data_IF_498950432067
#
_entry.id   IF_498950432067
#
_cell.length_a   1.000
_cell.length_b   1.000
_cell.length_c   1.000
_cell.angle_alpha   90.00
_cell.angle_beta   90.00
_cell.angle_gamma   90.00
#
_symmetry.space_group_name_H-M   'P 1'
#
loop_
_entity.id
_entity.type
_entity.pdbx_description
1 polymer ?
#
# COMPACT_ATOMS: atom_id res chain seq x y z
N UNK A 1 -14.66 4.14 -5.43
CA UNK A 1 -14.02 2.58 -5.14
C UNK A 1 -15.34 1.61 -4.53
N UNK A 2 -15.94 2.06 -3.53
CA UNK A 2 -17.50 0.85 -2.94
C UNK A 2 -17.74 0.39 -4.10
N UNK A 3 -18.62 2.01 -5.18
CA UNK A 3 -19.38 1.47 -5.90
C UNK A 3 -18.71 0.42 -7.28
N UNK A 4 -17.62 0.93 -8.02
CA UNK A 4 -16.97 -0.30 -8.53
C UNK A 4 -17.14 -1.58 -8.25
N UNK A 5 -16.64 -1.65 -7.02
CA UNK A 5 -16.60 -3.04 -6.54
C UNK A 5 -17.79 -4.16 -6.39
N UNK A 6 -18.85 -2.76 -6.29
CA UNK A 6 -20.47 -3.39 -5.82
C UNK A 6 -20.83 -3.75 -7.34
N UNK A 7 -20.78 -2.71 -8.38
CA UNK A 7 -21.05 -3.06 -10.08
C UNK A 7 -20.33 -4.53 -10.20
N UNK A 8 -18.67 -4.66 -10.11
CA UNK A 8 -18.45 -6.03 -10.22
C UNK A 8 -18.81 -7.18 -9.53
N UNK A 9 -19.25 -7.00 -8.46
CA UNK A 9 -19.81 -8.05 -7.83
C UNK A 9 -21.21 -8.62 -8.51
N UNK A 10 -22.05 -7.68 -8.56
CA UNK A 10 -23.57 -7.59 -9.25
C UNK A 10 -23.35 -8.15 -10.91
N UNK A 11 -22.35 -7.86 -11.64
CA UNK A 11 -22.10 -8.06 -12.85
C UNK A 11 -21.56 -9.96 -12.61
N UNK A 12 -20.77 -10.13 -12.18
CA UNK A 12 -20.78 -11.70 -11.58
C UNK A 12 -21.65 -12.38 -10.73
N UNK A 13 -23.03 -11.87 -10.17
CA UNK A 13 -23.91 -12.89 -9.66
C UNK A 13 -24.88 -13.05 -11.12
N UNK A 14 -24.85 -12.26 -12.35
CA UNK A 14 -25.94 -12.20 -13.63
C UNK A 14 -25.82 -14.17 -14.09
N UNK A 15 -24.54 -14.34 -14.21
CA UNK A 15 -24.42 -15.84 -14.44
C UNK A 15 -24.64 -16.87 -13.32
N UNK A 16 -24.57 -16.22 -12.03
CA UNK A 16 -24.84 -17.67 -11.07
C UNK A 16 -26.52 -17.54 -11.12
N UNK A 17 -26.91 -16.52 -11.14
CA UNK A 17 -28.50 -16.56 -11.60
C UNK A 17 -28.87 -17.21 -12.98
N UNK A 18 -28.16 -17.24 -13.97
CA UNK A 18 -28.66 -17.59 -14.74
C UNK A 18 -28.32 -19.29 -15.38
N UNK A 19 -27.43 -19.22 -15.26
CA UNK A 19 -26.69 -20.76 -15.59
C UNK A 19 -26.70 -21.79 -14.04
N UNK A 20 -26.68 -21.86 -13.07
CA UNK A 20 -27.20 -21.88 -11.76
C UNK A 20 -25.57 -22.66 -11.45
N UNK A 21 -26.13 -23.68 -11.06
CA UNK A 21 -24.90 -24.87 -10.66
C UNK A 21 -23.34 -24.83 -11.18
N UNK A 22 -23.24 -24.31 -12.88
CA UNK A 22 -22.12 -24.31 -13.35
C UNK A 22 -21.71 -23.16 -13.01
N UNK A 23 -22.19 -22.43 -12.25
CA UNK A 23 -21.51 -20.56 -12.19
C UNK A 23 -21.52 -20.73 -10.25
N UNK A 24 -21.46 -22.15 -9.64
CA UNK A 24 -21.66 -21.77 -8.29
C UNK A 24 -20.61 -20.76 -7.48
N UNK A 25 -19.32 -21.31 -8.34
CA UNK A 25 -18.21 -21.18 -7.84
C UNK A 25 -17.40 -19.46 -8.09
N UNK A 26 -18.42 -18.72 -9.16
CA UNK A 26 -18.19 -17.05 -8.43
C UNK A 26 -19.03 -16.46 -7.43
N UNK A 27 -19.57 -17.20 -7.06
CA UNK A 27 -19.98 -17.18 -5.70
C UNK A 27 -18.52 -16.73 -4.49
N UNK A 28 -18.03 -17.20 -4.94
CA UNK A 28 -16.33 -16.44 -3.93
C UNK A 28 -15.78 -14.93 -4.36
N UNK A 29 -15.37 -15.21 -6.18
CA UNK A 29 -15.51 -14.22 -6.23
C UNK A 29 -16.48 -12.64 -5.66
N UNK A 30 -17.90 -12.98 -5.95
CA UNK A 30 -18.49 -11.91 -5.36
C UNK A 30 -18.55 -11.52 -4.36
N UNK A 31 -17.94 -12.37 -3.24
CA UNK A 31 -18.21 -12.37 -1.80
C UNK A 31 -16.94 -11.47 -1.59
N UNK A 32 -15.91 -12.37 -2.01
CA UNK A 32 -14.06 -11.04 -1.67
C UNK A 32 -14.71 -10.02 -2.65
N UNK A 33 -14.65 -9.44 -3.62
CA UNK A 33 -15.79 -7.81 -3.95
C UNK A 33 -16.59 -7.32 -3.06
N UNK A 34 -17.44 -7.76 -2.65
CA UNK A 34 -18.50 -7.31 -1.70
C UNK A 34 -17.40 -7.12 -0.19
N UNK A 35 -16.96 -8.02 0.14
CA UNK A 35 -16.01 -7.25 1.25
C UNK A 35 -14.73 -6.32 1.19
N UNK A 36 -14.14 -5.89 0.00
CA UNK A 36 -13.42 -4.87 -0.46
C UNK A 36 -14.39 -3.94 -0.65
N UNK A 37 -15.13 -4.28 -1.02
CA UNK A 37 -16.48 -2.89 -1.09
C UNK A 37 -16.69 -2.23 0.08
N UNK A 38 -17.10 -3.30 1.06
CA UNK A 38 -17.13 -2.71 2.56
C UNK A 38 -15.44 -2.24 3.46
N UNK A 39 -14.93 -2.42 2.76
CA UNK A 39 -13.70 -1.44 3.20
C UNK A 39 -13.06 -0.36 2.57
N UNK A 40 -13.82 0.24 1.41
CA UNK A 40 -13.86 1.17 0.68
C UNK A 40 -15.79 2.05 1.46
N UNK A 41 -16.57 1.42 1.68
CA UNK A 41 -17.44 1.77 2.48
C UNK A 41 -17.20 2.52 3.75
N UNK A 42 -16.31 2.03 4.35
CA UNK A 42 -15.76 2.77 5.78
C UNK A 42 -15.37 1.72 6.73
N UNK A 43 -15.40 0.18 6.43
CA UNK A 43 -14.74 -0.50 7.43
C UNK A 43 -13.01 -0.78 7.65
N UNK A 44 -12.64 0.28 6.06
CA UNK A 44 -11.03 0.87 5.90
C UNK A 44 -9.87 -0.61 5.95
N UNK A 45 -8.81 -0.91 6.50
CA UNK A 45 -8.07 -1.34 6.40
C UNK A 45 -8.11 -2.76 7.27
N UNK A 46 -9.36 -2.51 7.74
CA UNK A 46 -9.68 -3.92 8.67
C UNK A 46 -10.03 -4.98 8.36
N UNK A 47 -10.39 -4.72 6.84
CA UNK A 47 -11.27 -5.96 5.90
C UNK A 47 -10.29 -7.45 5.48
N UNK A 48 -8.87 -6.06 5.82
CA UNK A 48 -7.38 -7.14 5.55
C UNK A 48 -7.16 -7.81 6.19
N UNK A 49 -7.40 -7.65 7.50
CA UNK A 49 -6.82 -8.53 8.80
C UNK A 49 -5.09 -8.81 8.56
N UNK A 50 -4.52 -7.43 8.13
CA UNK A 50 -3.53 -8.01 8.16
C UNK A 50 -2.57 -7.78 9.82
N UNK A 51 -1.72 -8.36 10.01
CA UNK A 51 -0.74 -9.16 11.31
C UNK A 51 0.36 -8.02 11.06
N UNK A 52 1.30 -8.19 12.48
CA UNK A 52 2.37 -7.30 12.93
C UNK A 52 3.29 -7.50 11.97
N UNK A 53 3.26 -9.26 11.78
CA UNK A 53 4.17 -9.77 11.20
C UNK A 53 3.97 -9.67 9.45
N UNK A 54 3.01 -8.93 9.11
CA UNK A 54 3.32 -8.40 7.15
C UNK A 54 2.19 -9.36 6.81
N UNK A 55 1.81 -10.59 7.61
CA UNK A 55 0.74 -11.39 7.06
C UNK A 55 -1.00 -11.09 7.09
N UNK A 56 -1.61 -11.45 6.31
CA UNK A 56 -2.80 -11.55 6.35
C UNK A 56 -3.31 -12.99 7.04
N UNK A 57 -4.32 -12.85 8.06
CA UNK A 57 -5.09 -14.04 8.53
C UNK A 57 -5.47 -15.11 7.40
N UNK A 58 -5.89 -16.37 8.21
CA UNK A 58 -6.22 -17.54 6.95
C UNK A 58 -7.22 -17.21 6.71
N UNK A 59 -8.58 -16.30 7.19
CA UNK A 59 -9.50 -16.52 6.93
C UNK A 59 -10.09 -15.14 5.81
N UNK A 60 -8.86 -14.35 5.92
CA UNK A 60 -8.55 -13.00 5.27
C UNK A 60 -8.20 -13.60 3.55
N UNK A 61 -7.32 -14.35 3.61
CA UNK A 61 -6.09 -14.76 2.96
C UNK A 61 -7.40 -15.62 1.64
N UNK A 62 -7.93 -16.50 2.40
CA UNK A 62 -9.23 -17.53 1.53
C UNK A 62 -10.41 -16.52 0.99
N UNK A 63 -11.02 -15.76 1.92
CA UNK A 63 -12.09 -15.42 1.77
C UNK A 63 -11.83 -13.99 0.11
N UNK A 64 -10.77 -13.44 0.43
CA UNK A 64 -10.06 -12.26 -0.47
C UNK A 64 -9.13 -13.21 -1.63
N UNK A 65 -9.56 -14.17 -2.05
CA UNK A 65 -8.01 -14.89 -2.37
C UNK A 65 -8.43 -14.19 -3.83
N UNK A 66 -9.62 -14.33 -4.71
CA UNK A 66 -9.81 -13.78 -6.20
C UNK A 66 -9.53 -12.65 -6.14
N UNK A 67 -9.24 -11.61 -5.21
CA UNK A 67 -9.24 -10.10 -5.37
C UNK A 67 -7.51 -10.14 -5.36
N UNK A 68 -6.93 -10.77 -4.22
CA UNK A 68 -5.28 -10.88 -3.86
C UNK A 68 -4.82 -11.00 -5.14
N UNK A 69 -5.47 -12.67 -5.87
CA UNK A 69 -4.38 -12.78 -7.02
C UNK A 69 -4.91 -11.93 -8.16
N UNK A 70 -5.94 -10.76 -8.10
CA UNK A 70 -6.24 -10.19 -9.19
C UNK A 70 -4.78 -8.70 -8.52
N UNK A 71 -4.76 -8.35 -7.46
CA UNK A 71 -4.16 -6.64 -7.10
C UNK A 71 -2.49 -7.54 -7.57
N UNK A 72 -2.45 -8.92 -6.97
CA UNK A 72 -1.13 -9.50 -7.13
C UNK A 72 -0.57 -9.41 -8.85
N UNK A 73 -1.03 -9.86 -9.28
CA UNK A 73 -1.31 -9.78 -10.84
C UNK A 73 -0.99 -8.61 -11.40
N UNK A 74 -1.70 -7.55 -11.27
CA UNK A 74 -2.01 -6.02 -11.65
C UNK A 74 -0.71 -5.75 -11.24
N UNK A 75 -0.17 -6.00 -9.88
CA UNK A 75 1.16 -5.52 -9.08
C UNK A 75 2.46 -5.80 -10.25
N UNK A 76 2.32 -7.40 -10.77
CA UNK A 76 3.35 -7.56 -11.34
C UNK A 76 3.16 -7.11 -12.92
N UNK A 77 2.38 -7.04 -12.95
CA UNK A 77 1.91 -6.15 -14.94
C UNK A 77 2.27 -4.89 -14.67
N UNK A 78 1.78 -3.88 -13.90
CA UNK A 78 2.23 -2.70 -13.84
C UNK A 78 3.53 -2.23 -13.72
N UNK A 79 4.38 -3.24 -12.80
CA UNK A 79 5.91 -2.88 -12.42
C UNK A 79 6.64 -3.47 -12.91
N UNK A 80 6.26 -4.41 -14.44
CA UNK A 80 7.51 -4.95 -15.04
C UNK A 80 8.90 -4.67 -15.53
N UNK A 81 8.84 -3.76 -16.19
CA UNK A 81 9.40 -2.93 -16.76
C UNK A 81 10.44 -2.15 -15.75
N UNK A 82 10.39 -1.88 -14.06
CA UNK A 82 10.89 -1.58 -13.26
C UNK A 82 10.57 -2.37 -11.88
N UNK A 83 10.67 -2.89 -11.60
CA UNK A 83 10.17 -4.60 -10.52
C UNK A 83 11.20 -4.37 -9.18
N UNK A 84 12.40 -3.51 -9.90
CA UNK A 84 13.23 -3.29 -8.18
C UNK A 84 12.80 -2.26 -7.60
N UNK A 85 13.48 -2.24 -6.15
CA UNK A 85 13.37 -1.27 -5.45
C UNK A 85 14.07 0.16 -5.85
N UNK A 86 14.29 1.34 -5.99
CA UNK A 86 15.40 2.19 -6.05
C UNK A 86 15.70 2.82 -4.59
N UNK A 87 16.72 3.39 -4.77
CA UNK A 87 17.52 4.09 -3.56
C UNK A 87 17.07 5.51 -3.73
N UNK A 88 16.45 6.05 -2.43
CA UNK A 88 15.92 7.69 -2.44
C UNK A 88 16.96 8.43 -1.78
N UNK A 89 17.45 8.18 -0.54
CA UNK A 89 17.81 9.43 0.67
C UNK A 89 18.36 8.35 1.49
N UNK A 90 19.79 8.33 2.30
CA UNK A 90 20.07 8.63 3.73
C UNK A 90 20.03 6.60 3.97
N UNK A 91 19.40 5.29 2.87
CA UNK A 91 19.43 4.09 3.24
C UNK A 91 18.06 4.09 2.83
N UNK A 92 16.88 4.39 2.48
CA UNK A 92 15.50 4.56 2.12
C UNK A 92 15.90 4.13 0.92
N UNK A 93 14.85 2.99 0.43
CA UNK A 93 14.51 2.77 -0.43
C UNK A 93 13.11 2.29 -1.01
N UNK A 94 13.04 3.26 -1.63
CA UNK A 94 10.87 2.93 -2.33
C UNK A 94 10.97 2.08 -3.79
N UNK A 95 9.81 1.08 -3.12
CA UNK A 95 9.17 0.21 -4.10
C UNK A 95 7.93 -0.68 -3.96
N UNK A 96 7.63 -1.76 -5.03
CA UNK A 96 6.64 -2.62 -4.82
C UNK A 96 7.00 -3.32 -3.63
N UNK A 97 5.69 -4.04 -3.33
CA UNK A 97 5.73 -4.91 -2.23
C UNK A 97 6.32 -6.31 -2.49
N UNK A 98 7.94 -6.53 -2.10
CA UNK A 98 8.90 -7.90 -2.56
C UNK A 98 8.48 -8.76 -2.74
N UNK A 99 8.58 -9.43 -3.95
CA UNK A 99 8.89 -11.16 -4.10
C UNK A 99 9.55 -11.83 -2.82
N UNK A 100 9.52 -13.34 -3.45
CA UNK A 100 10.30 -14.16 -2.49
C UNK A 100 11.69 -14.16 -1.77
N UNK A 101 12.41 -12.94 -2.99
CA UNK A 101 13.67 -13.12 -2.79
C UNK A 101 13.57 -11.12 -2.46
N UNK A 102 13.50 -11.18 -1.74
CA UNK A 102 14.76 -9.45 -0.89
C UNK A 102 15.44 -8.91 -1.96
N UNK A 103 15.65 -8.32 -2.36
CA UNK A 103 16.81 -7.48 -2.85
C UNK A 103 17.24 -6.44 -1.95
N UNK A 104 18.50 -6.26 -1.98
CA UNK A 104 19.74 -6.23 -1.59
C UNK A 104 19.56 -6.51 0.39
N UNK A 105 20.45 -6.09 0.96
CA UNK A 105 20.72 -6.70 2.47
C UNK A 105 19.95 -5.44 3.36
N UNK A 106 18.58 -5.72 2.76
CA UNK A 106 17.33 -4.66 3.60
C UNK A 106 17.52 -5.04 5.08
N UNK A 107 17.93 -3.91 6.27
CA UNK A 107 18.26 -4.20 7.63
C UNK A 107 15.97 -4.09 7.66
N UNK A 108 15.25 -3.42 7.45
CA UNK A 108 13.99 -3.08 7.25
C UNK A 108 12.92 -3.05 6.71
N UNK A 109 12.04 -2.82 6.64
CA UNK A 109 10.99 -2.88 5.90
C UNK A 109 9.73 -1.91 6.71
N UNK A 110 9.16 -0.83 5.84
CA UNK A 110 7.66 -0.04 6.03
C UNK A 110 6.76 -0.62 4.71
N UNK A 111 6.03 -1.10 5.67
CA UNK A 111 4.87 -1.74 4.73
C UNK A 111 3.41 -1.32 5.25
N UNK A 112 3.38 -0.50 3.49
CA UNK A 112 2.09 0.71 3.93
C UNK A 112 0.93 0.06 2.86
N UNK A 113 1.01 -0.99 2.52
CA UNK A 113 -0.36 -1.77 1.79
C UNK A 113 -0.72 -2.66 2.72
N UNK A 114 -2.34 -2.42 2.36
CA UNK A 114 -3.00 -3.26 3.06
C UNK A 114 -3.83 -4.41 2.61
N UNK A 115 -3.91 -4.73 1.39
CA UNK A 115 -4.24 -5.65 0.45
C UNK A 115 -3.40 -6.96 0.19
N UNK A 116 -1.84 -7.01 0.51
CA UNK A 116 -0.75 -7.88 0.01
C UNK A 116 0.00 -8.10 1.48
N UNK A 117 0.30 -9.42 1.61
CA UNK A 117 0.82 -9.33 2.51
C UNK A 117 2.36 -9.47 1.91
N UNK A 118 3.43 -9.40 2.98
CA UNK A 118 4.73 -8.90 2.59
C UNK A 118 5.36 -9.66 4.11
N UNK A 119 6.70 -10.53 3.27
CA UNK A 119 7.13 -11.27 4.44
C UNK A 119 8.30 -10.58 4.36
N UNK A 120 9.23 -10.25 5.39
CA UNK A 120 10.89 -9.01 5.58
C UNK A 120 11.43 -10.22 6.73
N UNK A 121 11.71 -11.95 6.32
CA UNK A 121 12.91 -12.28 7.03
C UNK A 121 13.76 -11.98 7.77
N UNK A 122 13.87 -11.87 9.20
CA UNK A 122 15.43 -11.24 9.06
C UNK A 122 15.47 -10.06 9.28
N UNK A 123 14.53 -9.15 8.61
CA UNK A 123 14.91 -7.51 8.85
C UNK A 123 13.54 -7.42 9.96
N UNK A 124 13.80 -6.11 10.63
CA UNK A 124 13.14 -5.28 11.60
C UNK A 124 11.62 -5.00 10.45
N UNK A 125 10.70 -4.82 11.35
CA UNK A 125 9.30 -4.46 10.39
C UNK A 125 8.28 -3.60 10.69
N UNK A 126 7.74 -2.50 10.54
CA UNK A 126 6.72 -1.59 11.00
C UNK A 126 5.37 -2.02 9.35
N UNK A 127 4.34 -1.88 9.73
CA UNK A 127 3.60 -1.59 9.07
C UNK A 127 2.12 -0.42 9.42
N UNK A 128 1.82 -0.13 8.30
CA UNK A 128 0.85 1.37 8.35
C UNK A 128 0.12 1.02 7.08
N UNK A 129 -0.76 -0.02 7.25
CA UNK A 129 -1.87 -0.36 6.05
C UNK A 129 -2.74 1.29 5.75
N UNK A 130 -3.08 1.36 4.75
CA UNK A 130 -3.01 2.10 3.75
C UNK A 130 -4.32 1.52 2.28
N UNK A 131 -5.32 1.95 2.05
CA UNK A 131 -6.26 1.46 1.29
C UNK A 131 -5.38 2.05 -0.33
N UNK A 132 -5.61 1.25 -1.30
CA UNK A 132 -5.36 1.56 -2.71
C UNK A 132 -6.16 2.37 -2.73
N UNK A 133 -5.85 3.86 -3.98
CA UNK A 133 -6.36 4.64 -4.82
C UNK A 133 -7.37 5.45 -3.95
N UNK A 134 -6.64 5.61 -2.61
CA UNK A 134 -7.25 6.67 -1.83
C UNK A 134 -6.15 7.27 -0.95
N UNK A 135 -6.09 8.66 -0.96
CA UNK A 135 -5.58 9.86 -0.17
C UNK A 135 -5.00 8.87 0.71
N UNK A 136 -3.99 9.09 1.29
CA UNK A 136 -3.63 8.47 2.98
C UNK A 136 -3.98 9.69 3.83
N UNK A 137 -4.30 9.17 4.95
CA UNK A 137 -4.81 10.46 6.28
C UNK A 137 -3.38 11.01 6.85
N UNK A 138 -3.24 12.03 6.39
CA UNK A 138 -2.15 12.63 7.42
C UNK A 138 -1.23 12.45 8.62
N UNK A 139 -2.55 11.72 9.57
CA UNK A 139 -2.13 10.62 10.76
C UNK A 139 -1.43 9.21 10.24
N UNK A 140 -1.76 8.40 9.04
CA UNK A 140 -1.30 7.66 8.47
C UNK A 140 0.12 7.78 7.82
N UNK A 141 0.36 9.36 7.58
CA UNK A 141 1.68 9.59 6.81
C UNK A 141 2.57 9.67 7.88
N UNK A 142 2.28 10.56 9.38
CA UNK A 142 3.04 10.66 10.05
C UNK A 142 3.32 9.14 10.99
N UNK A 143 3.11 8.43 11.01
CA UNK A 143 3.23 6.87 11.28
C UNK A 143 4.18 6.53 10.73
N UNK A 144 4.02 6.68 9.42
CA UNK A 144 5.01 5.97 8.45
C UNK A 144 6.24 6.91 7.84
N UNK A 145 6.16 8.13 8.25
CA UNK A 145 7.42 8.83 8.17
C UNK A 145 8.26 8.85 9.78
N UNK A 146 7.76 8.29 10.69
CA UNK A 146 7.99 8.14 12.03
C UNK A 146 8.68 6.44 11.91
N UNK A 147 8.02 5.64 11.41
CA UNK A 147 8.19 4.21 11.12
C UNK A 147 9.58 4.21 10.44
N UNK A 148 9.63 5.13 9.34
CA UNK A 148 10.79 5.08 8.65
C UNK A 148 12.17 5.50 9.03
N UNK A 149 12.03 6.54 10.05
CA UNK A 149 12.79 7.27 10.39
C UNK A 149 13.56 6.23 11.77
N UNK A 150 12.95 5.44 12.50
CA UNK A 150 13.22 4.58 13.57
C UNK A 150 13.83 3.61 12.78
N UNK A 151 13.38 2.87 12.04
CA UNK A 151 13.89 1.79 10.80
C UNK A 151 15.30 1.96 10.32
N UNK A 152 15.02 3.43 10.06
CA UNK A 152 16.20 3.58 9.07
C UNK A 152 18.40 3.52 9.84
N UNK A 153 18.13 3.75 10.52
CA UNK A 153 19.09 3.68 11.49
C UNK A 153 19.96 2.64 11.59
N UNK A 154 19.04 1.45 11.63
CA UNK A 154 19.89 0.00 11.91
C UNK A 154 19.99 -0.41 10.23
N UNK A 155 20.12 0.62 9.37
CA UNK A 155 20.52 0.28 7.85
C UNK A 155 19.38 0.60 6.92
N UNK A 156 19.61 -0.15 5.45
CA UNK A 156 19.15 -0.52 4.32
C UNK A 156 17.51 -0.14 4.93
N UNK A 157 16.67 0.36 4.23
CA UNK A 157 15.30 0.48 4.72
C UNK A 157 14.11 0.39 3.40
N UNK A 158 13.46 -0.44 3.36
CA UNK A 158 12.18 0.13 2.19
C UNK A 158 10.99 -0.04 2.58
N UNK A 159 10.83 1.01 1.90
CA UNK A 159 9.23 1.38 2.40
C UNK A 159 8.60 0.73 0.81
N UNK A 160 7.53 0.00 0.99
CA UNK A 160 6.66 -0.85 -0.21
C UNK A 160 5.33 -0.70 -0.10
N UNK A 161 4.80 -0.10 -1.30
CA UNK A 161 3.28 -0.61 -1.15
C UNK A 161 2.80 -1.72 -2.46
N UNK A 162 1.80 -2.03 -2.84
CA UNK A 162 1.35 -3.06 -4.01
C UNK A 162 2.14 -2.50 -4.90
N UNK A 163 2.73 -1.04 -5.44
CA UNK A 163 3.51 -0.58 -6.61
C UNK A 163 4.21 -0.14 -6.71
N UNK A 164 4.76 0.56 -5.56
CA UNK A 164 5.51 1.63 -4.73
C UNK A 164 5.16 2.87 -5.88
N UNK A 165 4.14 3.42 -5.79
CA UNK A 165 4.05 4.53 -7.03
C UNK A 165 3.42 5.39 -6.19
N UNK A 166 2.45 5.57 -5.48
CA UNK A 166 1.20 6.30 -4.83
C UNK A 166 1.73 5.87 -3.10
N UNK A 167 1.11 5.15 -2.06
CA UNK A 167 1.08 5.35 -0.79
C UNK A 167 2.52 5.60 -0.26
N UNK A 168 3.40 4.11 -0.78
CA UNK A 168 4.81 4.14 -0.30
C UNK A 168 5.79 5.68 -0.67
N UNK A 169 5.70 6.05 -2.06
CA UNK A 169 6.23 7.46 -2.40
C UNK A 169 5.23 8.63 -1.45
N UNK A 170 4.54 8.79 -1.02
CA UNK A 170 4.02 9.91 0.01
C UNK A 170 4.28 9.45 1.07
N UNK A 171 4.79 8.07 1.65
CA UNK A 171 4.78 8.06 2.79
C UNK A 171 6.77 8.77 3.21
N UNK A 172 7.07 8.31 2.04
CA UNK A 172 8.63 8.52 1.70
C UNK A 172 9.04 10.59 1.70
N UNK A 173 7.92 11.16 0.90
CA UNK A 173 7.69 12.84 0.45
C UNK A 173 7.76 13.33 2.13
N UNK A 174 6.70 12.36 2.99
CA UNK A 174 6.24 12.91 3.78
C UNK A 174 7.64 13.11 4.93
N UNK A 175 8.23 11.60 4.83
CA UNK A 175 9.27 11.64 5.37
C UNK A 175 10.65 12.46 5.79
N UNK A 176 10.75 12.75 4.50
CA UNK A 176 11.53 13.86 3.86
C UNK A 176 11.74 15.48 4.10
N UNK A 177 10.02 15.28 4.15
CA UNK A 177 9.80 16.61 4.61
C UNK A 177 9.83 16.84 5.89
N UNK A 178 8.92 16.01 6.90
CA UNK A 178 9.26 16.27 8.23
C UNK A 178 10.53 15.56 9.09
N UNK A 179 12.02 15.42 7.91
CA UNK A 179 12.98 15.20 8.90
C UNK A 179 13.95 16.54 8.21
N UNK A 180 13.32 17.59 7.52
CA UNK A 180 13.84 18.29 7.55
C UNK A 180 14.96 18.23 6.03
N UNK A 181 14.90 17.25 5.25
CA UNK A 181 15.37 16.62 4.08
C UNK A 181 15.01 17.44 2.91
N UNK A 182 14.14 18.23 3.07
CA UNK A 182 13.04 18.61 2.29
C UNK A 182 12.47 19.88 2.70
N UNK A 183 12.43 21.23 1.93
CA UNK A 183 11.83 22.39 2.61
C UNK A 183 10.73 22.30 2.45
N UNK A 184 9.72 21.95 1.94
CA UNK A 184 8.03 22.04 1.42
C UNK A 184 8.15 20.49 0.64
N UNK A 185 6.35 20.15 0.59
CA UNK A 185 6.23 18.97 -0.20
C UNK A 185 6.22 18.92 -1.57
N UNK A 186 6.44 20.08 -2.24
CA UNK A 186 7.20 19.56 -3.71
C UNK A 186 8.52 19.49 -4.11
N UNK A 187 9.31 19.54 -3.01
CA UNK A 187 10.47 19.66 -3.34
C UNK A 187 10.78 17.78 -2.63
N UNK A 188 9.64 17.86 -1.74
CA UNK A 188 9.85 16.39 -1.03
C UNK A 188 9.37 15.05 -2.10
N UNK A 189 8.34 15.63 -2.85
CA UNK A 189 8.11 14.96 -4.05
C UNK A 189 9.13 14.93 -5.70
N UNK A 190 9.88 15.95 -5.78
CA UNK A 190 10.93 16.16 -6.35
C UNK A 190 11.96 14.89 -6.36
N UNK A 191 12.26 14.95 -5.20
CA UNK A 191 13.28 14.00 -4.82
C UNK A 191 12.69 12.63 -4.78
N UNK A 192 11.61 12.38 -4.69
CA UNK A 192 11.20 10.89 -4.71
C UNK A 192 10.45 10.72 -6.06
N UNK A 193 10.60 11.32 -7.27
CA UNK A 193 10.20 11.47 -8.64
C UNK A 193 11.47 11.44 -9.37
N UNK A 194 12.72 11.97 -8.73
CA UNK A 194 13.88 11.80 -9.75
C UNK A 194 14.60 10.44 -9.61
N UNK A 195 14.52 9.71 -8.15
CA UNK A 195 14.77 8.05 -8.00
C UNK A 195 14.09 7.53 -8.38
N UNK A 196 12.46 7.46 -8.53
CA UNK A 196 11.39 7.14 -9.52
C UNK A 196 10.36 7.76 -10.01
N UNK A 197 10.66 7.80 -11.56
CA UNK A 197 9.83 8.63 -12.43
C UNK A 197 8.30 8.05 -12.62
N UNK A 198 8.10 7.05 -12.38
CA UNK A 198 6.41 6.42 -12.11
C UNK A 198 5.31 6.68 -10.94
N UNK A 199 5.73 7.33 -9.97
CA UNK A 199 4.93 7.66 -8.51
C UNK A 199 4.12 8.57 -9.16
N UNK A 200 2.59 8.22 -8.53
CA UNK A 200 1.80 9.27 -9.04
C UNK A 200 1.20 9.47 -7.72
N UNK A 201 1.18 11.22 -7.68
CA UNK A 201 1.20 11.82 -6.48
C UNK A 201 0.03 13.12 -7.52
N UNK A 202 -1.29 13.32 -6.87
CA UNK A 202 -1.85 14.24 -7.02
C UNK A 202 -1.81 15.20 -6.05
N UNK A 203 -2.33 16.49 -6.62
CA UNK A 203 -2.66 17.85 -5.19
C UNK A 203 -3.03 17.59 -4.11
N UNK A 204 -3.96 16.54 -3.99
CA UNK A 204 -4.39 15.82 -2.97
C UNK A 204 -3.88 14.88 -1.94
N UNK A 205 -2.76 14.77 -2.80
CA UNK A 205 -1.52 13.55 -1.57
C UNK A 205 -0.38 15.33 -1.15
N UNK A 206 -0.25 16.16 -2.25
CA UNK A 206 0.87 17.12 -1.67
C UNK A 206 -0.12 17.64 -0.27
N UNK A 207 -1.16 18.21 -0.85
CA UNK A 207 -2.04 18.49 0.61
C UNK A 207 -1.84 17.31 1.60
N UNK A 208 -1.96 16.24 1.65
CA UNK A 208 -1.82 15.47 2.85
C UNK A 208 -1.02 15.19 3.59
N UNK A 209 0.17 15.44 2.50
CA UNK A 209 1.85 15.25 2.96
C UNK A 209 2.11 16.93 3.96
N UNK A 210 1.36 17.99 3.40
CA UNK A 210 1.81 19.35 4.08
C UNK A 210 1.41 19.14 5.65
N UNK A 211 -0.32 19.00 5.67
CA UNK A 211 -1.19 18.39 6.86
C UNK A 211 -0.52 17.34 7.52
N UNK A 212 0.63 16.61 7.25
CA UNK A 212 1.25 15.47 8.14
C UNK A 212 2.41 16.42 8.53
N UNK A 213 2.73 17.49 8.24
CA UNK A 213 3.81 18.28 8.67
C UNK A 213 3.35 19.33 9.98
N UNK A 214 2.24 19.81 9.84
CA UNK A 214 1.97 20.66 10.59
C UNK A 214 1.74 20.21 12.14
N UNK A 215 1.87 20.62 13.02
CA UNK A 215 1.78 21.27 14.28
C UNK A 215 -0.09 20.49 14.43
N UNK A 216 -0.15 19.65 15.33
CA UNK A 216 -1.32 18.80 15.60
C UNK A 216 -2.60 20.58 16.43
N UNK A 217 -2.97 20.77 16.01
CA UNK A 217 -3.87 21.24 16.24
C UNK A 217 -4.71 21.01 17.67
N UNK A 218 -4.74 21.49 18.76
CA UNK A 218 -5.03 20.51 20.03
C UNK A 218 -6.53 20.49 19.76
N UNK A 219 -7.09 19.21 20.32
CA UNK A 219 -8.39 19.46 20.31
C UNK A 219 -9.48 19.81 21.37
#
# INVERSE_FOLDING_TARGET
>A
MALFYLLGATALLVPVVVVRDAALWLLWPVVSLLLVALAYAGLGTAVFQKRADGRLTMAARWLLAPYLGAVWINSRVWTRRAPQPVPVMDGVWLGRIPGAALLPPLRGVVDVCAELSCRAPGAAYARVPMLDLVVPTPAQLREAAEAIERLRVQGPLLVCCALGYSRSAASVATWLLRSGRATDADAAVAIVRSARRSIVLHDSHLQAIAAAVAPESPA
#
